data_IF_656415610306
#
_entry.id   IF_656415610306
#
_cell.length_a   1.000
_cell.length_b   1.000
_cell.length_c   1.000
_cell.angle_alpha   90.00
_cell.angle_beta   90.00
_cell.angle_gamma   90.00
#
_symmetry.space_group_name_H-M   'P 1'
#
loop_
_entity.id
_entity.type
_entity.pdbx_description
1 polymer ?
#
# COMPACT_ATOMS: atom_id res chain seq x y z
N UNK A 1 1.14 15.41 -9.32
CA UNK A 1 0.12 14.83 -8.10
C UNK A 1 -1.07 15.01 -7.64
N UNK A 2 -2.06 14.62 -7.73
CA UNK A 2 -3.15 14.90 -7.13
C UNK A 2 -3.22 15.59 -5.82
N UNK A 3 -4.44 16.53 -6.09
CA UNK A 3 -4.38 17.62 -4.99
C UNK A 3 -5.42 16.63 -3.82
N UNK A 4 -5.15 16.69 -2.37
CA UNK A 4 -5.95 15.76 -2.03
C UNK A 4 -7.04 17.13 -1.48
N UNK A 5 -7.94 16.25 -1.14
CA UNK A 5 -9.60 17.02 -1.09
C UNK A 5 -9.55 17.27 0.06
N UNK A 6 -10.51 17.90 0.47
CA UNK A 6 -10.47 18.82 1.82
C UNK A 6 -10.92 17.83 2.86
N UNK A 7 -11.72 16.81 2.79
CA UNK A 7 -12.38 15.80 3.75
C UNK A 7 -10.74 15.20 4.01
N UNK A 8 -10.17 14.86 3.21
CA UNK A 8 -8.69 14.07 3.31
C UNK A 8 -7.86 14.67 4.15
N UNK A 9 -7.89 16.23 4.05
CA UNK A 9 -6.76 16.92 4.73
C UNK A 9 -7.39 16.82 6.32
N UNK A 10 -8.90 16.62 6.43
CA UNK A 10 -9.19 17.20 7.77
C UNK A 10 -9.18 15.51 8.55
N UNK A 11 -9.44 14.64 7.80
CA UNK A 11 -9.20 13.14 8.51
C UNK A 11 -7.47 13.20 8.62
N UNK A 12 -6.87 13.56 8.11
CA UNK A 12 -5.32 13.74 8.44
C UNK A 12 -5.29 14.76 9.45
N UNK A 13 -5.25 16.06 9.57
CA UNK A 13 -5.44 16.92 10.96
C UNK A 13 -6.06 15.86 12.03
N UNK A 14 -7.06 15.13 12.02
CA UNK A 14 -7.34 14.32 13.45
C UNK A 14 -6.31 13.04 13.27
N UNK A 15 -5.84 12.85 12.51
CA UNK A 15 -4.85 11.37 12.43
C UNK A 15 -3.69 12.18 13.40
N UNK A 16 -2.93 13.27 13.04
CA UNK A 16 -2.13 14.25 13.49
C UNK A 16 -2.28 14.80 14.98
N UNK A 17 -3.63 15.02 15.01
CA UNK A 17 -4.01 15.85 16.83
C UNK A 17 -3.50 14.35 17.72
N UNK A 18 -3.27 13.73 17.39
CA UNK A 18 -2.97 12.33 18.38
C UNK A 18 -1.53 11.84 18.75
N UNK A 19 -0.75 13.21 18.16
CA UNK A 19 0.89 12.99 17.93
C UNK A 19 1.20 14.24 18.68
N UNK A 20 2.53 13.63 20.07
CA UNK A 20 2.78 14.45 20.67
C UNK A 20 3.24 16.33 20.19
N UNK A 21 4.00 16.03 18.81
CA UNK A 21 4.13 16.70 18.27
C UNK A 21 3.45 18.17 17.64
N UNK A 22 2.11 17.60 17.50
CA UNK A 22 0.92 18.48 17.38
C UNK A 22 0.48 18.57 18.30
N UNK A 23 0.57 18.54 19.80
CA UNK A 23 -0.53 19.19 21.13
C UNK A 23 -0.23 20.16 21.17
N UNK A 24 0.14 21.12 20.49
CA UNK A 24 -0.08 22.94 20.67
C UNK A 24 -0.90 23.43 19.56
N UNK A 25 -1.19 22.87 18.60
CA UNK A 25 -1.89 23.43 17.42
C UNK A 25 -2.84 23.54 17.28
N UNK A 26 -3.61 24.84 16.99
CA UNK A 26 -4.23 24.90 17.10
C UNK A 26 -5.59 23.80 16.57
N UNK A 27 -6.89 23.87 17.49
CA UNK A 27 -7.96 23.08 17.11
C UNK A 27 -8.91 23.36 16.34
N UNK A 28 -8.57 24.64 15.47
CA UNK A 28 -9.65 25.20 14.41
C UNK A 28 -8.70 24.95 12.88
N UNK A 29 -9.52 24.15 12.27
CA UNK A 29 -8.95 23.83 11.00
C UNK A 29 -8.40 25.04 9.76
N UNK A 30 -9.17 25.90 10.21
CA UNK A 30 -9.02 27.23 9.30
C UNK A 30 -7.60 28.04 9.75
N UNK A 31 -7.02 28.26 11.39
CA UNK A 31 -6.01 28.70 11.82
C UNK A 31 -5.05 27.30 11.39
N UNK A 32 -5.23 26.05 11.55
CA UNK A 32 -3.94 25.28 10.80
C UNK A 32 -3.63 25.16 9.62
N UNK A 33 -4.49 25.75 8.04
CA UNK A 33 -4.34 25.83 7.19
C UNK A 33 -4.04 27.12 6.80
N UNK A 34 -3.97 28.16 7.56
CA UNK A 34 -3.36 30.01 7.43
C UNK A 34 -1.84 29.57 7.73
N UNK A 35 -1.76 28.65 8.56
CA UNK A 35 -0.35 28.45 8.61
C UNK A 35 0.48 27.50 7.12
N UNK A 36 1.77 28.18 6.39
CA UNK A 36 1.94 27.22 5.44
C UNK A 36 2.70 26.23 5.80
N UNK A 37 3.76 26.31 6.57
CA UNK A 37 4.11 25.06 6.99
C UNK A 37 3.24 23.85 7.52
N UNK A 38 2.38 24.61 8.39
CA UNK A 38 1.26 23.30 9.09
C UNK A 38 0.43 22.66 8.05
N UNK A 39 -0.14 23.64 6.89
CA UNK A 39 -0.87 23.38 5.93
C UNK A 39 -0.39 22.28 5.30
N UNK A 40 1.43 22.21 4.95
CA UNK A 40 2.23 20.97 4.02
C UNK A 40 2.18 20.60 4.62
N UNK A 41 2.49 19.79 6.20
CA UNK A 41 2.50 18.99 6.63
C UNK A 41 1.14 17.89 6.59
N UNK A 42 0.02 18.54 6.81
CA UNK A 42 -1.61 18.33 6.91
C UNK A 42 -1.15 17.66 5.31
N UNK A 43 -0.93 18.23 4.62
CA UNK A 43 -0.90 17.59 2.80
C UNK A 43 -0.28 16.60 2.47
N UNK A 44 0.79 16.48 3.01
CA UNK A 44 1.53 15.41 3.16
C UNK A 44 1.00 13.77 3.77
N UNK A 45 0.56 13.89 5.19
CA UNK A 45 -0.47 13.16 5.73
C UNK A 45 -1.37 12.60 4.90
N UNK A 46 -2.25 13.38 4.47
CA UNK A 46 -3.30 13.05 3.62
C UNK A 46 -2.63 12.49 2.68
N UNK A 47 -1.93 13.32 1.75
CA UNK A 47 -1.12 12.05 0.71
C UNK A 47 -0.84 10.48 0.84
N UNK A 48 -0.02 10.35 2.58
CA UNK A 48 0.17 9.56 2.78
C UNK A 48 -0.88 8.12 3.01
N UNK A 49 -1.62 8.72 3.89
CA UNK A 49 -3.05 7.92 4.65
C UNK A 49 -3.15 7.24 2.72
N UNK A 50 -3.96 8.21 2.09
CA UNK A 50 -4.16 8.02 0.57
C UNK A 50 -3.73 6.80 0.09
N UNK A 51 -2.16 6.75 -0.01
CA UNK A 51 -1.62 5.87 -0.51
C UNK A 51 -1.42 4.51 0.53
N UNK A 52 -1.63 4.58 1.39
CA UNK A 52 -2.02 3.54 2.84
C UNK A 52 -2.95 2.57 2.41
N UNK A 53 -3.90 3.81 2.01
CA UNK A 53 -5.42 2.95 1.98
C UNK A 53 -5.40 2.05 0.49
N UNK A 54 -4.89 3.02 -0.54
CA UNK A 54 -4.86 2.03 -2.18
C UNK A 54 -3.89 0.78 -1.90
N UNK A 55 -2.61 1.08 -0.67
CA UNK A 55 -2.16 -0.55 -0.60
C UNK A 55 -2.32 -0.89 -0.42
N UNK A 56 -3.44 -1.00 0.73
CA UNK A 56 -3.71 -1.85 1.81
C UNK A 56 -5.57 -2.56 0.67
N UNK A 57 -6.19 -1.51 -0.35
CA UNK A 57 -6.70 -1.98 -0.83
C UNK A 57 -6.61 -3.61 -1.71
N UNK A 58 -5.52 -2.60 -2.73
CA UNK A 58 -4.57 -3.83 -3.22
C UNK A 58 -3.94 -5.42 -2.78
N UNK A 59 -4.00 -5.31 -1.09
CA UNK A 59 -3.35 -6.51 -0.71
C UNK A 59 -4.53 -7.05 -0.54
N UNK A 60 -5.61 -6.94 -0.26
CA UNK A 60 -6.95 -7.77 0.22
C UNK A 60 -7.74 -8.28 -1.20
N UNK A 61 -7.32 -7.43 -2.41
CA UNK A 61 -7.58 -8.16 -4.05
C UNK A 61 -6.86 -9.05 -3.96
N UNK A 62 -7.62 -10.77 -4.60
CA UNK A 62 -7.11 -11.79 -4.69
C UNK A 62 -6.28 -12.00 -5.88
N UNK A 63 -4.70 -11.81 -5.69
CA UNK A 63 -3.34 -11.67 -6.42
C UNK A 63 -4.08 -13.01 -7.13
N UNK A 64 -4.27 -12.64 -8.54
CA UNK A 64 -4.56 -13.23 -9.66
C UNK A 64 -3.18 -14.60 -9.69
N UNK A 65 -2.85 -15.64 -8.87
CA UNK A 65 -1.66 -16.52 -9.12
C UNK A 65 -1.56 -16.81 -10.49
N UNK A 66 -0.65 -16.42 -11.14
CA UNK A 66 0.02 -16.81 -12.27
C UNK A 66 0.64 -18.22 -12.09
N UNK A 67 -0.14 -19.18 -11.83
CA UNK A 67 0.08 -20.32 -11.81
C UNK A 67 0.51 -20.56 -13.50
N UNK A 68 1.93 -20.69 -13.46
CA UNK A 68 2.93 -21.36 -14.46
C UNK A 68 2.67 -22.69 -14.08
N UNK A 69 1.71 -23.48 -14.61
CA UNK A 69 1.46 -24.37 -15.69
C UNK A 69 2.62 -25.16 -16.43
N UNK A 70 3.93 -25.50 -15.76
CA UNK A 70 5.31 -25.58 -16.54
C UNK A 70 4.58 -27.23 -16.29
N UNK A 71 3.91 -27.91 -17.63
CA UNK A 71 4.03 -29.38 -17.48
C UNK A 71 4.73 -30.07 -16.77
N UNK A 72 4.92 -31.00 -16.24
CA UNK A 72 6.02 -32.30 -15.73
C UNK A 72 6.41 -33.03 -17.30
N UNK A 73 7.86 -32.17 -17.15
CA UNK A 73 8.79 -33.30 -18.62
C UNK A 73 8.91 -34.26 -18.03
N UNK A 74 8.04 -35.13 -18.39
CA UNK A 74 8.32 -36.83 -17.89
C UNK A 74 9.00 -36.88 -19.11
N UNK A 75 10.24 -37.69 -18.86
CA UNK A 75 11.21 -37.59 -19.77
C UNK A 75 11.02 -39.74 -19.83
N UNK A 76 10.29 -39.98 -20.49
CA UNK A 76 9.80 -41.24 -20.74
C UNK A 76 10.58 -42.31 -21.42
N UNK A 77 11.81 -41.76 -21.69
CA UNK A 77 12.99 -42.57 -22.20
C UNK A 77 13.71 -43.30 -21.29
N UNK A 78 13.42 -44.29 -20.19
CA UNK A 78 14.38 -44.72 -19.36
C UNK A 78 14.35 -45.96 -19.43
N UNK A 79 13.34 -46.41 -20.23
CA UNK A 79 12.88 -48.04 -20.82
C UNK A 79 13.33 -48.81 -21.31
N UNK A 80 14.26 -48.39 -22.41
CA UNK A 80 14.65 -49.00 -23.47
C UNK A 80 16.46 -49.51 -23.20
N UNK A 81 17.04 -49.91 -21.80
CA UNK A 81 18.26 -50.26 -21.60
C UNK A 81 17.77 -51.64 -20.59
N UNK A 82 17.14 -52.51 -22.00
CA UNK A 82 17.35 -53.86 -21.48
C UNK A 82 18.84 -54.38 -21.74
N UNK A 83 19.33 -54.78 -19.81
CA UNK A 83 20.49 -56.06 -20.09
C UNK A 83 19.97 -56.27 -18.46
N UNK A 84 19.74 -57.27 -18.63
CA UNK A 84 19.50 -58.26 -17.55
C UNK A 84 19.92 -59.85 -18.56
N UNK A 85 21.54 -60.01 -17.56
CA UNK A 85 22.24 -61.06 -18.31
C UNK A 85 21.74 -62.10 -16.87
N UNK A 86 21.39 -63.36 -16.69
CA UNK A 86 21.08 -64.32 -15.77
C UNK A 86 22.20 -64.48 -14.59
#
# INVERSE_FOLDING_TARGET
MTAPTADAMRAALQSMARLPACREWPADYDAVMADPVRRRLVRLQATFLTRVAAEKAAARSPQASKLNKRPPCFDHKRAAAGDRDD
#
